data_IF_038985260477
#
_entry.id   IF_038985260477
#
_cell.length_a   1.000
_cell.length_b   1.000
_cell.length_c   1.000
_cell.angle_alpha   90.00
_cell.angle_beta   90.00
_cell.angle_gamma   90.00
#
_symmetry.space_group_name_H-M   'P 1'
#
loop_
_entity.id
_entity.type
_entity.pdbx_description
1 polymer ?
#
# COMPACT_ATOMS: atom_id res chain seq x y z
N UNK A 1 -5.92 26.43 -26.01
CA UNK A 1 -5.29 26.16 -24.61
C UNK A 1 -6.34 25.08 -23.58
N UNK A 2 -6.40 23.86 -24.61
CA UNK A 2 -7.05 22.57 -23.87
C UNK A 2 -6.99 22.88 -22.59
N UNK A 3 -7.72 22.71 -21.64
CA UNK A 3 -7.76 22.74 -20.26
C UNK A 3 -7.67 21.74 -19.52
N UNK A 4 -6.65 20.83 -19.64
CA UNK A 4 -6.23 19.38 -19.39
C UNK A 4 -6.85 19.52 -17.58
N UNK A 5 -8.19 19.05 -17.70
CA UNK A 5 -8.18 18.82 -16.17
C UNK A 5 -7.54 17.21 -15.86
N UNK A 6 -6.26 17.22 -15.15
CA UNK A 6 -5.72 16.59 -14.53
C UNK A 6 -6.28 15.94 -14.30
N UNK A 7 -6.25 14.40 -14.90
CA UNK A 7 -7.34 13.44 -14.19
C UNK A 7 -6.73 12.98 -12.83
N UNK A 8 -7.51 12.82 -11.82
CA UNK A 8 -7.25 12.41 -10.67
C UNK A 8 -7.60 10.55 -10.39
N UNK A 9 -6.85 9.85 -9.98
CA UNK A 9 -6.94 8.69 -9.18
C UNK A 9 -6.82 8.66 -8.04
N UNK A 10 -8.07 8.00 -7.17
CA UNK A 10 -7.84 7.30 -6.36
C UNK A 10 -7.64 6.28 -5.60
N UNK A 11 -6.62 6.17 -4.91
CA UNK A 11 -5.81 4.56 -4.97
C UNK A 11 -5.42 4.63 -3.37
N UNK A 12 -6.23 2.84 -2.65
CA UNK A 12 -5.38 2.50 -1.58
C UNK A 12 -4.16 2.12 -1.70
N UNK A 13 -3.40 1.69 -1.33
CA UNK A 13 -1.79 1.18 -2.19
C UNK A 13 -1.21 0.06 -0.74
N UNK A 14 -2.78 0.27 -0.24
CA UNK A 14 -1.68 -1.37 1.20
C UNK A 14 -3.09 -1.96 1.40
N UNK A 15 -3.49 -3.23 0.53
CA UNK A 15 -4.45 -4.50 1.05
C UNK A 15 -3.97 -5.33 0.90
N UNK A 16 -4.34 -6.30 1.65
CA UNK A 16 -4.52 -7.50 1.49
C UNK A 16 -5.69 -8.52 1.37
N UNK A 17 -5.28 -9.91 1.00
CA UNK A 17 -6.34 -10.61 0.42
C UNK A 17 -6.39 -11.95 0.89
N UNK A 18 -7.10 -13.06 0.26
CA UNK A 18 -7.13 -14.78 0.61
C UNK A 18 -5.82 -14.86 0.51
N UNK A 19 -5.00 -14.83 -0.42
CA UNK A 19 -3.58 -14.53 -0.39
C UNK A 19 -2.25 -14.25 0.55
N UNK A 20 -2.95 -13.97 1.54
CA UNK A 20 -2.21 -13.05 2.50
C UNK A 20 -2.47 -14.18 3.70
N UNK A 21 -1.82 -15.44 4.19
CA UNK A 21 -2.48 -16.22 5.70
C UNK A 21 -3.45 -15.35 6.89
N UNK A 22 -2.98 -13.78 6.74
CA UNK A 22 -3.92 -12.84 7.73
C UNK A 22 -5.10 -12.22 7.32
N UNK A 23 -5.75 -12.45 6.62
CA UNK A 23 -6.46 -11.62 5.70
C UNK A 23 -7.67 -12.93 4.93
N UNK A 24 -9.09 -12.58 4.78
CA UNK A 24 -10.15 -13.04 4.12
C UNK A 24 -11.02 -12.09 2.76
N UNK A 25 -10.06 -11.61 2.67
CA UNK A 25 -10.72 -10.64 1.48
C UNK A 25 -10.63 -10.77 0.37
N UNK A 26 -11.82 -11.32 -0.20
CA UNK A 26 -12.26 -11.93 -1.49
C UNK A 26 -11.98 -10.79 -3.01
N UNK A 27 -12.20 -11.02 -4.36
CA UNK A 27 -11.95 -10.16 -5.17
C UNK A 27 -13.77 -9.52 -4.88
N UNK A 28 -14.39 -10.01 -4.75
CA UNK A 28 -15.90 -9.52 -4.70
C UNK A 28 -16.08 -8.51 -4.16
N UNK A 29 -15.44 -8.52 -2.20
CA UNK A 29 -15.60 -7.79 -0.93
C UNK A 29 -14.57 -6.42 -1.22
N UNK A 30 -12.89 -6.87 -2.28
CA UNK A 30 -12.10 -5.59 -2.33
C UNK A 30 -12.95 -4.62 -2.94
N UNK A 31 -13.68 -5.27 -4.62
CA UNK A 31 -14.53 -4.30 -5.51
C UNK A 31 -15.19 -3.50 -5.06
N UNK A 32 -16.38 -4.43 -4.11
CA UNK A 32 -17.48 -3.63 -3.58
C UNK A 32 -16.82 -2.51 -2.47
N UNK A 33 -15.98 -2.66 -1.61
CA UNK A 33 -15.68 -2.23 -0.54
C UNK A 33 -15.25 -0.55 -1.46
N UNK A 34 -14.20 -1.21 -2.50
CA UNK A 34 -13.30 0.02 -3.25
C UNK A 34 -14.45 0.97 -3.55
N UNK A 35 -14.79 0.55 -4.58
CA UNK A 35 -16.04 1.29 -5.07
C UNK A 35 -16.95 1.89 -3.96
N UNK A 36 -17.48 1.63 -2.66
CA UNK A 36 -18.43 1.87 -2.06
C UNK A 36 -17.56 3.08 -1.34
N UNK A 37 -15.81 3.07 -1.22
CA UNK A 37 -15.54 4.49 -1.29
C UNK A 37 -14.78 5.66 -2.03
N UNK A 38 -15.67 5.32 -3.31
CA UNK A 38 -15.02 5.97 -4.37
C UNK A 38 -13.57 5.85 -4.72
N UNK A 39 -13.16 5.11 -4.55
CA UNK A 39 -11.78 4.26 -4.96
C UNK A 39 -11.74 4.33 -6.52
N UNK A 40 -10.34 4.83 -7.39
CA UNK A 40 -10.57 4.39 -8.48
C UNK A 40 -9.50 2.96 -8.77
N UNK A 41 -9.35 2.51 -7.78
CA UNK A 41 -7.98 1.33 -7.81
C UNK A 41 -7.70 0.91 -6.30
N UNK A 42 -7.09 -0.35 -6.36
CA UNK A 42 -6.43 -1.16 -5.22
C UNK A 42 -4.94 -1.40 -5.06
N UNK A 43 -3.84 -1.15 -4.77
CA UNK A 43 -2.45 -1.94 -4.65
C UNK A 43 -2.99 -3.01 -3.70
N UNK A 44 -2.67 -4.68 -4.35
CA UNK A 44 -2.61 -5.90 -3.88
C UNK A 44 -1.27 -6.01 -3.23
N UNK A 45 -1.07 -6.05 -2.27
CA UNK A 45 0.36 -6.26 -1.78
C UNK A 45 -0.03 -7.56 -0.46
N UNK A 46 -0.27 -9.00 -0.65
CA UNK A 46 -0.45 -10.10 -0.39
C UNK A 46 1.19 -10.22 0.44
N UNK A 47 1.28 -10.60 1.59
CA UNK A 47 2.65 -11.04 2.62
C UNK A 47 3.39 -12.05 1.52
N UNK A 48 4.62 -11.37 0.87
CA UNK A 48 5.95 -12.60 -0.16
C UNK A 48 5.05 -13.62 -1.08
N UNK A 49 4.09 -12.52 -1.74
CA UNK A 49 3.32 -13.28 -2.61
C UNK A 49 2.88 -12.37 -3.86
N UNK A 50 3.06 -12.23 -5.11
CA UNK A 50 2.01 -11.37 -6.23
C UNK A 50 1.00 -12.37 -6.85
N UNK A 51 0.39 -13.32 -6.29
CA UNK A 51 -0.48 -14.36 -6.71
C UNK A 51 -2.16 -13.66 -6.89
N UNK A 52 -2.22 -13.50 -5.66
CA UNK A 52 -3.48 -12.62 -5.45
C UNK A 52 -3.50 -11.50 -6.11
N UNK A 53 -2.70 -11.31 -6.53
CA UNK A 53 -2.45 -9.50 -7.43
C UNK A 53 -2.58 -9.71 -8.68
N UNK A 54 -1.92 -11.08 -9.22
CA UNK A 54 -1.98 -10.97 -10.48
C UNK A 54 -3.05 -11.58 -11.28
N UNK A 55 -4.03 -12.67 -10.13
CA UNK A 55 -5.31 -13.00 -10.48
C UNK A 55 -5.93 -12.23 -10.63
N UNK A 56 -6.44 -11.33 -9.19
CA UNK A 56 -7.26 -10.30 -9.70
C UNK A 56 -7.27 -9.46 -10.55
N UNK A 57 -6.14 -9.20 -10.56
CA UNK A 57 -5.91 -8.52 -11.96
C UNK A 57 -6.46 -8.57 -13.23
N UNK A 58 -6.56 -10.22 -13.52
CA UNK A 58 -7.00 -10.61 -14.97
C UNK A 58 -8.40 -10.81 -14.15
N UNK A 59 -9.33 -10.67 -13.95
CA UNK A 59 -10.29 -11.23 -13.29
C UNK A 59 -11.64 -10.23 -13.15
N UNK A 60 -10.74 -8.67 -13.37
CA UNK A 60 -11.89 -7.24 -13.22
C UNK A 60 -11.34 -6.53 -13.75
N UNK A 61 -11.77 -5.23 -14.32
CA UNK A 61 -11.65 -4.13 -15.30
C UNK A 61 -11.56 -2.82 -13.87
N UNK A 62 -11.51 -3.06 -12.55
CA UNK A 62 -11.43 -2.40 -11.54
C UNK A 62 -9.92 -2.23 -11.43
N UNK A 63 -9.48 -1.34 -11.78
CA UNK A 63 -7.82 -0.96 -11.74
C UNK A 63 -7.22 -1.44 -10.39
N UNK A 64 -6.51 -2.95 -10.39
CA UNK A 64 -5.46 -3.68 -9.73
C UNK A 64 -3.99 -3.44 -9.60
N UNK A 65 -3.00 -2.63 -8.98
CA UNK A 65 -2.34 -2.07 -9.13
C UNK A 65 -1.14 -3.82 -8.47
N UNK A 66 -0.89 -4.46 -9.15
CA UNK A 66 -0.29 -6.09 -8.77
C UNK A 66 1.49 -5.27 -7.80
N UNK A 67 1.16 -6.06 -6.88
CA UNK A 67 2.45 -5.72 -5.66
C UNK A 67 2.36 -6.70 -4.71
N UNK A 68 3.70 -6.25 -3.90
CA UNK A 68 3.02 -7.63 -2.66
C UNK A 68 3.92 -6.93 -1.40
N UNK A 69 3.70 -7.21 -0.41
CA UNK A 69 4.45 -6.40 0.97
C UNK A 69 5.40 -7.90 1.38
N UNK A 70 6.67 -7.49 0.97
CA UNK A 70 7.76 -8.16 1.26
C UNK A 70 8.30 -8.06 2.90
N UNK A 71 8.78 -9.51 3.50
CA UNK A 71 9.28 -9.04 4.93
C UNK A 71 10.57 -9.57 4.39
N UNK A 72 11.39 -8.45 4.86
CA UNK A 72 12.78 -7.75 4.57
C UNK A 72 13.20 -8.37 6.48
N UNK A 73 14.58 -8.46 6.63
CA UNK A 73 15.29 -8.69 7.60
C UNK A 73 14.97 -7.24 8.40
N UNK A 74 14.77 -6.52 8.17
CA UNK A 74 14.77 -4.98 8.44
C UNK A 74 13.06 -4.47 8.61
N UNK A 75 12.49 -5.32 8.07
CA UNK A 75 11.25 -4.53 8.45
C UNK A 75 10.15 -4.94 7.19
N UNK A 76 8.82 -4.29 6.84
CA UNK A 76 7.77 -5.02 6.25
C UNK A 76 8.45 -3.60 4.71
N UNK A 77 8.45 -4.09 3.08
CA UNK A 77 8.90 -2.85 2.20
C UNK A 77 7.44 -3.53 1.40
N UNK A 78 7.07 -2.49 0.84
CA UNK A 78 5.51 -2.72 -0.19
C UNK A 78 6.27 -2.43 -1.52
N UNK A 79 5.79 -3.83 -2.35
CA UNK A 79 6.64 -3.30 -3.64
C UNK A 79 5.58 -3.23 -4.36
N UNK A 80 5.35 -2.03 -5.28
CA UNK A 80 4.11 -1.90 -6.48
C UNK A 80 4.42 -2.27 -7.87
N UNK A 81 3.48 -2.50 -8.42
CA UNK A 81 3.56 -2.95 -10.16
C UNK A 81 5.12 -3.91 -9.85
N UNK A 82 5.15 -4.97 -9.15
CA UNK A 82 5.99 -6.23 -9.55
C UNK A 82 4.65 -7.46 -9.75
N UNK A 83 5.80 -8.24 -10.85
CA UNK A 83 4.61 -9.24 -11.64
C UNK A 83 5.50 -10.60 -10.85
N UNK A 84 6.72 -10.89 -9.96
CA UNK A 84 7.46 -12.07 -10.07
C UNK A 84 7.38 -11.46 -8.49
N UNK A 85 8.42 -12.59 -7.90
CA UNK A 85 8.02 -12.57 -6.12
C UNK A 85 9.50 -12.27 -6.13
N UNK A 86 9.33 -11.44 -4.92
CA UNK A 86 10.68 -10.69 -4.23
C UNK A 86 11.06 -11.63 -3.11
N UNK A 87 12.52 -11.99 -3.49
CA UNK A 87 12.79 -12.96 -2.32
C UNK A 87 13.00 -12.08 -1.14
N UNK A 88 12.34 -12.76 0.23
CA UNK A 88 11.76 -12.54 1.48
C UNK A 88 13.20 -12.62 1.87
N UNK A 89 13.60 -12.20 3.31
CA UNK A 89 14.58 -12.14 4.84
C UNK A 89 15.96 -11.27 4.13
N UNK A 90 15.66 -10.81 2.96
CA UNK A 90 16.58 -9.69 2.41
C UNK A 90 16.99 -8.29 3.63
N UNK A 91 18.11 -7.79 3.51
CA UNK A 91 18.11 -6.47 4.01
C UNK A 91 16.95 -5.68 3.54
N UNK A 92 16.38 -4.34 4.50
CA UNK A 92 15.46 -3.70 3.55
C UNK A 92 16.35 -3.35 2.14
N UNK A 93 17.58 -2.49 2.46
CA UNK A 93 18.13 -2.09 1.27
C UNK A 93 18.08 -3.25 0.19
N UNK A 94 18.58 -4.43 -0.07
CA UNK A 94 19.00 -5.74 -0.88
C UNK A 94 17.30 -5.23 -1.23
N UNK A 95 16.44 -5.57 -0.39
CA UNK A 95 14.70 -5.89 -1.08
C UNK A 95 14.53 -4.49 -1.80
N UNK A 96 14.96 -3.55 -1.84
CA UNK A 96 14.84 -2.15 -2.32
C UNK A 96 15.17 -1.99 -4.19
N UNK A 97 16.75 -2.90 -3.96
CA UNK A 97 17.15 -2.64 -5.06
C UNK A 97 16.80 -4.02 -5.86
N UNK A 98 15.78 -5.23 -5.19
CA UNK A 98 15.58 -6.43 -6.20
C UNK A 98 14.22 -5.63 -7.01
N UNK A 99 13.56 -4.99 -5.75
CA UNK A 99 12.24 -4.22 -6.35
C UNK A 99 12.74 -3.15 -7.85
N UNK A 100 13.50 -2.75 -7.80
CA UNK A 100 14.11 -1.78 -8.86
C UNK A 100 14.42 -2.65 -9.94
N UNK A 101 15.43 -3.95 -9.88
CA UNK A 101 15.46 -4.68 -11.06
C UNK A 101 14.32 -5.47 -11.70
N UNK A 102 13.10 -5.31 -11.17
CA UNK A 102 12.04 -5.77 -11.52
C UNK A 102 11.24 -4.78 -12.28
N UNK A 103 11.66 -3.52 -11.83
CA UNK A 103 10.92 -2.56 -12.16
C UNK A 103 9.46 -2.00 -11.43
N UNK A 104 9.93 -2.20 -10.09
CA UNK A 104 8.77 -1.56 -9.22
C UNK A 104 9.22 -0.59 -8.86
N UNK A 105 8.23 0.04 -7.99
CA UNK A 105 8.52 0.96 -6.93
C UNK A 105 8.70 0.46 -5.53
N UNK A 106 9.53 0.95 -5.10
CA UNK A 106 9.76 0.46 -3.41
C UNK A 106 9.10 1.47 -2.56
N UNK A 107 8.09 0.59 -1.58
CA UNK A 107 7.81 2.23 -0.73
C UNK A 107 7.76 1.72 0.58
N UNK A 108 8.61 2.73 2.05
CA UNK A 108 8.98 2.10 3.08
C UNK A 108 7.18 2.39 3.98
N UNK A 109 6.93 0.94 3.84
CA UNK A 109 5.54 0.97 4.69
C UNK A 109 5.35 0.96 6.20
N UNK A 110 3.97 1.49 6.93
CA UNK A 110 3.79 2.03 7.76
C UNK A 110 5.45 1.86 9.05
N UNK A 111 6.39 2.90 8.66
CA UNK A 111 7.86 2.91 9.32
C UNK A 111 8.29 2.65 10.49
N UNK A 112 7.00 3.04 11.43
CA UNK A 112 6.86 3.17 12.64
C UNK A 112 5.75 2.81 13.63
N UNK A 113 5.14 1.93 13.05
CA UNK A 113 4.10 1.40 13.74
C UNK A 113 4.42 0.31 14.84
N UNK A 114 3.82 0.21 16.07
CA UNK A 114 4.59 -0.57 16.19
C UNK A 114 3.76 -2.12 16.52
N UNK A 115 4.23 -3.19 16.37
CA UNK A 115 3.44 -4.74 15.69
C UNK A 115 3.59 -4.77 14.93
N UNK A 116 4.14 -4.52 13.88
CA UNK A 116 3.62 -4.59 12.27
C UNK A 116 4.78 -4.53 11.37
N UNK A 117 6.19 -5.16 11.61
CA UNK A 117 7.47 -5.06 11.07
C UNK A 117 8.20 -3.87 10.30
N UNK A 118 7.97 -2.70 11.51
CA UNK A 118 8.15 -1.61 10.99
C UNK A 118 9.85 -1.38 10.90
N UNK A 119 10.08 -0.63 9.56
CA UNK A 119 11.67 -0.30 9.43
C UNK A 119 12.32 0.37 10.39
N UNK A 120 11.76 1.64 11.06
CA UNK A 120 12.10 1.84 11.81
C UNK A 120 13.34 2.97 11.30
N UNK A 121 15.03 3.14 12.26
CA UNK A 121 15.54 3.57 11.07
C UNK A 121 16.27 2.84 9.90
N UNK A 122 15.75 1.80 9.45
CA UNK A 122 16.26 1.43 8.28
C UNK A 122 15.24 2.00 6.90
N UNK A 123 14.18 2.91 7.09
CA UNK A 123 13.26 3.62 6.37
C UNK A 123 14.59 5.09 5.61
N UNK A 124 15.48 4.58 4.21
CA UNK A 124 15.96 5.47 4.12
C UNK A 124 15.78 6.67 2.56
N UNK A 125 17.05 7.25 2.03
CA UNK A 125 16.98 7.93 0.56
C UNK A 125 16.55 6.87 -0.44
N UNK A 126 16.67 5.23 -0.08
CA UNK A 126 16.71 4.43 -1.44
C UNK A 126 15.32 4.23 -1.48
N UNK A 127 14.18 3.70 -0.59
CA UNK A 127 12.90 4.01 -0.91
C UNK A 127 12.49 4.76 -2.47
N UNK A 128 11.54 4.71 -3.13
CA UNK A 128 10.80 5.48 -4.04
C UNK A 128 9.51 6.65 -3.55
N UNK A 129 8.80 5.90 -1.89
CA UNK A 129 8.12 6.82 -1.49
C UNK A 129 7.68 5.83 0.28
N UNK A 130 7.35 7.03 1.19
CA UNK A 130 7.10 6.38 2.40
C UNK A 130 5.48 6.41 2.58
N UNK A 131 4.78 5.38 3.48
CA UNK A 131 3.38 5.25 3.31
C UNK A 131 3.60 6.33 4.88
N UNK A 132 3.25 7.43 4.39
CA UNK A 132 2.81 8.33 5.73
C UNK A 132 1.29 8.23 6.29
N UNK A 133 0.34 7.73 5.89
CA UNK A 133 -0.76 7.37 6.73
C UNK A 133 -0.88 5.96 6.77
N UNK A 134 -0.97 4.86 7.41
CA UNK A 134 -1.41 3.63 7.00
C UNK A 134 -2.26 3.83 8.48
N UNK A 135 -3.46 3.11 8.08
CA UNK A 135 -4.98 3.43 8.77
C UNK A 135 -4.51 2.43 10.10
N UNK A 136 -4.44 0.97 9.67
CA UNK A 136 -3.90 0.18 10.82
C UNK A 136 -3.01 0.31 11.86
N UNK A 137 -2.09 1.55 11.50
CA UNK A 137 -1.10 1.50 12.41
C UNK A 137 -1.45 1.90 13.86
N UNK A 138 -0.67 1.26 14.78
CA UNK A 138 -0.83 2.38 16.34
C UNK A 138 0.08 2.31 16.95
N UNK A 139 0.89 3.19 17.73
CA UNK A 139 -0.20 4.40 17.74
C UNK A 139 -0.53 5.01 16.27
N UNK A 140 -1.68 5.66 15.92
CA UNK A 140 -2.07 6.27 14.83
C UNK A 140 -0.99 7.70 14.51
N UNK A 141 -1.24 8.60 15.15
CA UNK A 141 -0.61 9.82 15.27
C UNK A 141 0.80 10.10 15.35
N UNK A 142 1.24 9.03 15.90
CA UNK A 142 2.97 8.80 16.70
C UNK A 142 3.51 8.16 15.12
N UNK A 143 3.00 7.29 14.56
CA UNK A 143 3.40 6.61 13.67
C UNK A 143 3.55 8.10 12.15
N UNK A 144 2.26 8.17 11.92
CA UNK A 144 2.09 9.43 10.79
C UNK A 144 3.52 10.78 11.22
N UNK A 145 3.26 11.13 12.57
CA UNK A 145 4.38 12.20 12.76
C UNK A 145 5.72 11.43 12.34
N UNK A 146 6.05 10.55 12.72
CA UNK A 146 7.49 10.01 12.62
C UNK A 146 7.79 9.68 11.07
N UNK A 147 6.26 9.40 10.51
CA UNK A 147 6.68 8.95 9.04
C UNK A 147 6.95 10.03 8.10
N UNK A 148 6.00 11.44 8.52
CA UNK A 148 6.28 12.67 7.67
C UNK A 148 7.91 13.36 7.83
N UNK A 149 8.07 13.10 9.23
CA UNK A 149 10.04 13.58 9.05
C UNK A 149 10.51 12.36 8.89
N UNK A 150 10.77 11.28 8.30
CA UNK A 150 11.62 10.62 7.07
C UNK A 150 11.08 10.99 6.09
N UNK A 151 9.86 11.31 5.54
CA UNK A 151 9.46 11.78 4.34
C UNK A 151 9.79 12.93 3.80
N UNK A 152 9.72 14.08 4.80
CA UNK A 152 10.54 15.09 4.55
C UNK A 152 12.51 15.22 4.74
N UNK A 153 12.53 14.53 5.89
CA UNK A 153 14.42 14.17 5.99
C UNK A 153 15.05 13.82 4.65
N UNK A 154 14.49 12.69 4.16
CA UNK A 154 14.88 11.95 2.62
C UNK A 154 14.23 13.04 1.65
N UNK A 155 13.31 13.68 1.23
CA UNK A 155 12.36 14.21 0.18
C UNK A 155 12.03 13.14 -0.23
N UNK A 156 11.04 12.37 -0.18
CA UNK A 156 10.26 10.94 -0.93
C UNK A 156 9.08 11.73 -0.52
N UNK A 157 8.28 11.05 -1.94
CA UNK A 157 6.95 10.74 -1.94
C UNK A 157 6.23 10.88 -0.88
N UNK A 158 5.18 10.98 -0.54
CA UNK A 158 3.92 10.05 0.81
C UNK A 158 3.27 9.64 0.11
N UNK A 159 2.50 8.75 0.57
CA UNK A 159 1.54 8.34 0.15
C UNK A 159 0.81 7.55 1.78
N UNK A 160 -0.65 6.66 0.95
CA UNK A 160 -1.28 6.57 1.99
C UNK A 160 -1.70 5.07 1.55
N UNK A 161 -2.04 3.88 2.71
CA UNK A 161 -2.81 2.65 2.53
C UNK A 161 -2.92 2.16 3.47
N UNK A 162 -4.12 1.30 3.27
CA UNK A 162 -5.10 0.94 4.93
C UNK A 162 -4.51 -0.03 5.47
N UNK A 163 -3.90 -0.90 5.09
CA UNK A 163 -3.30 -2.18 5.69
C UNK A 163 -4.54 -3.15 5.73
N UNK A 164 -5.51 -3.45 5.23
CA UNK A 164 -6.83 -3.77 5.39
C UNK A 164 -6.31 -5.53 5.29
N UNK A 165 -6.67 -5.99 6.03
CA UNK A 165 -6.83 -7.45 6.46
C UNK A 165 -8.68 -8.13 6.59
N UNK A 166 -9.34 -6.96 6.76
CA UNK A 166 -11.04 -6.97 6.26
C UNK A 166 -11.85 -5.78 5.85
N UNK A 167 -12.40 -6.60 4.78
CA UNK A 167 -12.95 -5.83 3.87
C UNK A 167 -13.31 -4.63 4.43
N UNK A 168 -14.42 -4.22 5.13
CA UNK A 168 -14.59 -2.80 5.64
C UNK A 168 -13.91 -1.80 5.84
N UNK A 169 -12.39 -1.97 5.80
CA UNK A 169 -11.63 -1.23 6.17
C UNK A 169 -10.96 -0.45 5.18
N UNK A 170 -11.10 -1.17 3.62
CA UNK A 170 -10.75 -0.63 2.50
C UNK A 170 -10.95 0.72 2.77
N UNK A 171 -9.93 1.58 1.84
CA UNK A 171 -10.34 3.01 1.43
C UNK A 171 -10.51 3.82 2.52
N UNK A 172 -9.93 3.52 3.96
CA UNK A 172 -9.72 4.38 5.46
C UNK A 172 -8.85 5.50 4.72
N UNK A 173 -7.34 5.14 4.12
CA UNK A 173 -6.54 5.86 3.43
C UNK A 173 -6.33 5.16 2.23
N UNK A 174 -6.16 6.65 1.69
CA UNK A 174 -5.99 6.41 0.24
C UNK A 174 -4.86 7.58 -0.21
N UNK A 175 -4.35 7.30 -1.29
CA UNK A 175 -3.57 8.37 -1.94
C UNK A 175 -4.32 8.90 -3.51
N UNK A 176 -4.27 10.16 -3.21
CA UNK A 176 -4.54 11.07 -4.58
C UNK A 176 -3.55 10.94 -5.60
N UNK A 177 -3.54 10.20 -6.53
CA UNK A 177 -2.60 10.50 -7.97
C UNK A 177 -3.02 11.33 -9.27
N UNK A 178 -2.00 12.03 -9.77
CA UNK A 178 -2.42 13.10 -10.59
C UNK A 178 -1.73 12.58 -11.88
N UNK A 179 -2.55 10.95 -12.10
CA UNK A 179 -2.15 10.28 -13.36
C UNK A 179 -3.62 9.89 -14.06
N UNK A 180 -3.27 9.23 -15.14
CA UNK A 180 -4.23 8.03 -16.06
C UNK A 180 -4.31 7.37 -15.20
N UNK A 181 -5.83 6.11 -15.15
CA UNK A 181 -6.30 5.36 -14.49
C UNK A 181 -5.96 3.79 -14.96
N UNK A 182 -4.37 3.45 -15.53
CA UNK A 182 -3.75 2.78 -15.54
C UNK A 182 -2.45 2.20 -14.38
N UNK A 183 -1.73 1.28 -14.76
CA UNK A 183 -1.07 1.16 -13.32
C UNK A 183 0.70 1.70 -14.12
N UNK A 184 1.03 1.79 -14.89
CA UNK A 184 2.36 2.15 -15.09
C UNK A 184 2.08 3.89 -15.18
N UNK A 185 0.91 4.43 -15.30
CA UNK A 185 0.98 6.02 -15.12
C UNK A 185 1.20 6.42 -13.59
N UNK A 186 0.19 5.33 -12.66
CA UNK A 186 0.05 5.73 -11.56
C UNK A 186 0.83 5.45 -10.64
N UNK A 187 1.93 4.15 -10.79
CA UNK A 187 2.95 4.31 -10.31
C UNK A 187 4.00 4.82 -10.64
N UNK A 188 4.28 5.47 -11.88
CA UNK A 188 5.47 6.70 -12.31
C UNK A 188 4.87 8.10 -11.55
N UNK A 189 3.47 8.15 -11.12
CA UNK A 189 3.39 9.53 -10.51
C UNK A 189 3.74 9.11 -9.15
N UNK A 190 3.44 8.15 -8.45
CA UNK A 190 3.65 7.82 -7.32
C UNK A 190 5.24 8.02 -7.06
N UNK A 191 6.37 7.43 -7.37
CA UNK A 191 8.23 7.77 -8.03
C UNK A 191 8.34 9.38 -7.80
N UNK A 192 7.51 9.73 -8.75
CA UNK A 192 8.00 11.64 -9.57
C UNK A 192 7.02 12.17 -8.33
N UNK A 193 6.58 11.74 -6.83
CA UNK A 193 6.05 12.98 -5.69
C UNK A 193 4.25 13.47 -6.79
N UNK A 194 4.20 12.98 -7.68
CA UNK A 194 2.78 13.45 -8.01
C UNK A 194 1.46 12.85 -7.26
N UNK A 195 1.70 13.05 -5.88
CA UNK A 195 0.58 12.21 -4.90
C UNK A 195 0.47 13.05 -4.26
N UNK A 196 -0.63 12.98 -3.28
CA UNK A 196 -0.86 13.21 -1.93
C UNK A 196 -1.63 12.17 -1.38
N UNK A 197 -1.11 11.66 -0.24
CA UNK A 197 -1.92 10.85 0.86
C UNK A 197 -3.45 11.65 1.84
N UNK A 198 -3.99 10.38 2.16
CA UNK A 198 -5.53 10.92 2.54
C UNK A 198 -6.20 9.78 3.54
N UNK A 199 -6.20 9.96 4.66
CA UNK A 199 -7.23 8.72 5.73
C UNK A 199 -6.87 9.17 7.18
N UNK A 200 -7.75 8.39 7.79
CA UNK A 200 -7.67 7.73 8.86
C UNK A 200 -7.22 6.66 9.92
N UNK A 201 -6.91 7.16 11.15
CA UNK A 201 -6.87 5.76 11.55
C UNK A 201 -8.34 4.67 11.70
N UNK A 202 -8.18 3.15 11.60
CA UNK A 202 -9.19 2.41 11.17
C UNK A 202 -10.08 2.54 12.66
N UNK A 203 -11.33 2.71 12.53
CA UNK A 203 -12.21 2.46 13.84
C UNK A 203 -12.39 1.56 14.77
N UNK A 204 -11.97 1.70 15.94
CA UNK A 204 -12.11 0.54 17.01
C UNK A 204 -13.01 -0.07 16.61
N UNK A 205 -14.65 0.03 16.43
CA UNK A 205 -15.47 -0.92 16.32
C UNK A 205 -14.88 -1.84 15.25
N UNK A 206 -14.45 -1.50 13.85
CA UNK A 206 -13.59 -2.40 12.94
C UNK A 206 -12.68 -2.97 13.31
N UNK A 207 -11.70 -2.82 13.99
CA UNK A 207 -10.70 -3.34 14.66
C UNK A 207 -11.27 -4.61 15.60
N UNK A 208 -12.10 -4.43 16.33
CA UNK A 208 -13.21 -5.39 16.99
C UNK A 208 -13.55 -6.51 16.58
N UNK A 209 -14.74 -5.57 14.83
CA UNK A 209 -15.01 -6.78 14.44
C UNK A 209 -14.51 -7.57 13.52
N UNK A 210 -12.72 -7.12 12.99
CA UNK A 210 -11.99 -8.18 12.61
C UNK A 210 -11.89 -9.41 13.09
N UNK A 211 -11.65 -9.30 14.84
CA UNK A 211 -11.13 -10.35 15.62
C UNK A 211 -12.59 -11.24 15.60
N UNK A 212 -14.12 -10.88 15.93
CA UNK A 212 -15.18 -11.72 15.50
C UNK A 212 -15.53 -12.75 14.65
N UNK A 213 -14.54 -12.16 13.29
CA UNK A 213 -14.72 -12.71 12.28
C UNK A 213 -13.95 -13.83 11.60
N UNK A 214 -12.75 -13.75 12.41
CA UNK A 214 -11.57 -15.10 12.21
C UNK A 214 -12.12 -16.08 13.10
N UNK A 215 -12.75 -16.30 14.26
CA UNK A 215 -13.40 -16.72 15.29
C UNK A 215 -14.69 -17.46 14.79
N UNK A 216 -15.16 -17.28 13.70
CA UNK A 216 -16.36 -18.17 13.17
C UNK A 216 -15.98 -18.73 12.09
#
# INVERSE_FOLDING_TARGET
MLNEKKMRVKVDLHVHTVYSPDSSITLEQLVFWAKKRGLTGVAITDHDSVEGALKFARETDFLIIPGTEVNSRDGHVVALNVREVIPKGLSAEETVERIHVVGGVAVACHPFALFKGSLGRHASSKFDAVETINASASPFKRSLRKAEAIAARFKLPRVAGTDAHYAPAIGLAYTVVAAEPNVDAVVKAIANGRCQPFGESVPLRLKLAKYFHYFK
#
